data_IF_195564315187
#
_entry.id   IF_195564315187
#
_cell.length_a   1.000
_cell.length_b   1.000
_cell.length_c   1.000
_cell.angle_alpha   90.00
_cell.angle_beta   90.00
_cell.angle_gamma   90.00
#
_symmetry.space_group_name_H-M   'P 1'
#
loop_
_entity.id
_entity.type
_entity.pdbx_description
1 polymer ?
#
# COMPACT_ATOMS: atom_id res chain seq x y z
N UNK A 1 14.34 -23.83 -34.49
CA UNK A 1 14.16 -23.52 -32.90
C UNK A 1 14.54 -22.54 -32.78
N UNK A 2 13.06 -20.89 -32.24
CA UNK A 2 13.23 -19.74 -32.32
C UNK A 2 13.59 -19.64 -31.04
N UNK A 3 14.56 -18.84 -31.04
CA UNK A 3 14.57 -18.13 -29.43
C UNK A 3 13.52 -17.16 -29.17
N UNK A 4 12.87 -17.04 -28.49
CA UNK A 4 12.13 -16.04 -28.13
C UNK A 4 12.66 -14.87 -27.47
N UNK A 5 12.86 -13.83 -27.95
CA UNK A 5 13.37 -12.49 -27.51
C UNK A 5 12.29 -12.17 -26.23
N UNK A 6 12.57 -12.27 -25.14
CA UNK A 6 11.89 -11.55 -23.99
C UNK A 6 11.76 -10.45 -24.24
N UNK A 7 10.82 -9.62 -24.45
CA UNK A 7 11.03 -7.82 -24.19
C UNK A 7 11.58 -7.54 -23.29
N UNK A 8 12.74 -6.73 -23.71
CA UNK A 8 12.76 -5.65 -22.93
C UNK A 8 11.61 -4.58 -22.44
N UNK A 9 10.52 -4.48 -21.94
CA UNK A 9 9.80 -3.09 -21.70
C UNK A 9 10.07 -2.63 -20.61
N UNK A 10 10.46 -1.44 -20.79
CA UNK A 10 10.66 -0.09 -19.95
C UNK A 10 10.61 -0.20 -18.39
N UNK A 11 12.03 0.14 -17.96
CA UNK A 11 12.78 0.61 -16.93
C UNK A 11 12.44 2.24 -16.67
N UNK A 12 11.95 2.42 -17.16
CA UNK A 12 11.38 4.22 -16.49
C UNK A 12 10.13 4.34 -15.59
N UNK A 13 10.68 5.21 -14.51
CA UNK A 13 9.84 5.31 -13.72
C UNK A 13 10.39 4.91 -11.69
N UNK A 14 11.04 4.33 -11.88
CA UNK A 14 11.58 2.98 -10.59
C UNK A 14 12.53 3.95 -9.77
N UNK A 15 12.01 4.58 -8.98
CA UNK A 15 13.18 5.49 -7.76
C UNK A 15 14.04 4.15 -7.23
N UNK A 16 15.38 4.05 -6.58
CA UNK A 16 15.92 3.27 -6.14
C UNK A 16 15.92 2.87 -4.55
N UNK A 17 14.71 3.02 -3.91
CA UNK A 17 14.54 3.20 -2.95
C UNK A 17 13.10 2.58 -2.21
N UNK A 18 12.30 2.31 -3.09
CA UNK A 18 10.81 1.85 -2.53
C UNK A 18 10.72 0.56 -2.89
N UNK A 19 10.33 -0.51 -1.99
CA UNK A 19 9.65 -1.79 -1.59
C UNK A 19 9.85 -2.75 -2.29
N UNK A 20 9.10 -2.14 -3.72
CA UNK A 20 8.38 -2.41 -5.10
C UNK A 20 10.00 -2.35 -6.32
N UNK A 21 10.10 -1.88 -6.12
CA UNK A 21 11.63 -1.81 -6.74
C UNK A 21 12.71 -3.05 -6.40
N UNK A 22 12.58 -3.30 -4.55
CA UNK A 22 13.54 -4.17 -4.56
C UNK A 22 13.09 -5.73 -5.02
N UNK A 23 11.43 -5.30 -4.47
CA UNK A 23 11.02 -7.01 -4.97
C UNK A 23 11.18 -7.15 -6.48
N UNK A 24 10.73 -5.92 -7.15
CA UNK A 24 11.21 -6.15 -8.68
C UNK A 24 12.68 -6.73 -8.78
N UNK A 25 13.47 -6.44 -8.24
CA UNK A 25 14.88 -7.09 -8.58
C UNK A 25 14.92 -8.60 -8.27
N UNK A 26 14.38 -9.03 -6.95
CA UNK A 26 14.12 -10.13 -6.97
C UNK A 26 13.69 -10.77 -7.88
N UNK A 27 12.16 -10.50 -8.85
CA UNK A 27 11.56 -11.30 -9.66
C UNK A 27 12.76 -11.76 -10.78
N UNK A 28 13.64 -10.94 -11.40
CA UNK A 28 14.31 -10.86 -12.60
C UNK A 28 15.68 -11.71 -11.92
N UNK A 29 15.98 -11.73 -10.59
CA UNK A 29 17.30 -12.04 -9.99
C UNK A 29 17.41 -13.43 -10.38
N UNK A 30 18.64 -14.17 -10.73
CA UNK A 30 18.87 -15.65 -10.44
C UNK A 30 19.10 -15.52 -9.05
N UNK A 31 19.29 -16.94 -8.29
CA UNK A 31 19.58 -17.10 -6.84
C UNK A 31 20.21 -19.02 -7.34
N UNK A 32 20.64 -18.92 -6.50
CA UNK A 32 21.21 -20.42 -6.44
C UNK A 32 19.82 -21.37 -5.27
N UNK A 33 19.79 -20.81 -4.02
CA UNK A 33 18.93 -21.34 -3.73
C UNK A 33 17.35 -20.11 -3.55
N UNK A 34 16.38 -20.72 -3.99
CA UNK A 34 15.14 -19.86 -3.93
C UNK A 34 14.81 -18.64 -2.64
N UNK A 35 15.38 -19.25 -1.44
CA UNK A 35 15.42 -18.85 0.08
C UNK A 35 16.34 -17.18 0.07
N UNK A 36 17.41 -17.59 -1.06
CA UNK A 36 18.50 -16.56 -1.27
C UNK A 36 17.74 -14.78 -1.68
N UNK A 37 16.48 -15.00 -2.63
CA UNK A 37 16.06 -13.85 -2.44
C UNK A 37 15.22 -13.14 -1.45
N UNK A 38 14.73 -13.99 -0.59
CA UNK A 38 14.21 -12.86 0.62
C UNK A 38 15.03 -13.01 1.12
N UNK A 39 16.41 -13.24 1.34
CA UNK A 39 17.32 -13.25 2.61
C UNK A 39 18.39 -11.46 1.98
N UNK A 40 17.88 -11.68 0.51
CA UNK A 40 18.85 -10.63 0.40
C UNK A 40 18.41 -9.23 0.08
N UNK A 41 16.56 -9.58 0.48
CA UNK A 41 16.22 -7.98 0.91
C UNK A 41 16.23 -7.83 2.77
N UNK A 42 16.54 -8.45 3.28
CA UNK A 42 16.81 -8.16 5.03
C UNK A 42 17.66 -7.09 4.90
N UNK A 43 18.88 -6.48 4.64
CA UNK A 43 19.74 -5.63 5.00
C UNK A 43 18.94 -4.84 4.41
N UNK A 44 18.33 -4.51 2.69
CA UNK A 44 17.87 -3.35 2.29
C UNK A 44 16.94 -2.61 3.12
N UNK A 45 15.56 -3.88 3.63
CA UNK A 45 14.54 -3.32 4.31
C UNK A 45 14.78 -3.25 5.42
N UNK A 46 15.40 -3.78 6.18
CA UNK A 46 15.57 -3.57 7.24
C UNK A 46 16.95 -3.10 8.17
N UNK A 47 17.95 -3.13 6.93
CA UNK A 47 19.12 -2.16 7.47
C UNK A 47 19.50 -1.41 8.13
N UNK A 48 18.42 -0.50 7.56
CA UNK A 48 18.54 1.24 7.76
C UNK A 48 18.52 2.04 9.12
N UNK A 49 19.38 2.09 9.96
CA UNK A 49 19.06 2.13 11.43
C UNK A 49 18.16 3.37 11.88
N UNK A 50 17.70 4.48 10.98
CA UNK A 50 17.59 5.88 11.60
C UNK A 50 15.57 5.77 11.65
N UNK A 51 15.33 4.44 11.46
CA UNK A 51 13.75 4.27 11.77
C UNK A 51 13.31 3.02 11.87
N UNK A 52 13.23 2.76 13.29
CA UNK A 52 12.36 1.95 13.85
C UNK A 52 12.66 0.37 13.32
N UNK A 53 13.76 0.09 12.50
CA UNK A 53 14.36 -1.23 11.95
C UNK A 53 14.37 -2.11 13.70
N UNK A 54 13.63 -3.01 13.90
CA UNK A 54 14.10 -4.10 15.14
C UNK A 54 14.79 -4.73 15.32
N UNK A 55 15.29 -5.52 13.83
CA UNK A 55 16.49 -6.82 14.12
C UNK A 55 16.64 -6.90 12.14
N UNK A 56 17.33 -7.83 11.84
CA UNK A 56 17.38 -8.52 10.38
C UNK A 56 17.49 -10.23 10.81
N UNK A 57 16.05 -10.54 10.38
CA UNK A 57 16.15 -11.84 10.62
C UNK A 57 17.36 -13.17 10.45
N UNK A 58 17.21 -14.26 10.93
CA UNK A 58 18.34 -14.91 11.15
C UNK A 58 17.92 -16.00 9.54
N UNK A 59 18.84 -15.93 8.66
CA UNK A 59 18.74 -17.11 7.60
C UNK A 59 18.91 -18.61 7.93
N UNK A 60 17.85 -19.13 7.96
CA UNK A 60 17.65 -20.52 8.26
C UNK A 60 17.21 -21.62 6.95
N UNK A 61 18.21 -22.33 6.37
CA UNK A 61 18.05 -22.72 5.10
C UNK A 61 16.81 -24.06 5.44
N UNK A 62 16.45 -24.56 6.62
CA UNK A 62 15.81 -25.13 6.78
C UNK A 62 13.79 -24.77 6.19
N UNK A 63 14.02 -23.10 6.58
CA UNK A 63 12.46 -22.53 6.17
C UNK A 63 12.15 -22.21 5.02
N UNK A 64 10.88 -22.33 4.85
CA UNK A 64 10.18 -22.06 3.46
C UNK A 64 10.33 -20.84 3.24
N UNK A 65 10.16 -20.04 1.87
CA UNK A 65 10.07 -18.80 1.56
C UNK A 65 8.95 -18.05 1.50
N UNK A 66 7.76 -18.95 2.25
CA UNK A 66 7.04 -17.97 2.87
C UNK A 66 6.82 -17.36 3.85
N UNK A 67 7.61 -18.62 4.81
CA UNK A 67 7.62 -18.46 6.32
C UNK A 67 8.83 -17.51 6.72
N UNK A 68 10.36 -17.31 5.89
CA UNK A 68 10.91 -16.09 5.92
C UNK A 68 10.63 -15.12 5.04
N UNK A 69 9.85 -14.84 4.11
CA UNK A 69 8.72 -13.19 3.66
C UNK A 69 8.44 -12.89 5.47
N UNK A 70 7.69 -13.66 5.90
CA UNK A 70 6.44 -13.84 6.98
C UNK A 70 7.73 -13.15 8.40
N UNK A 71 8.80 -13.52 8.23
CA UNK A 71 9.93 -12.95 9.57
C UNK A 71 10.39 -11.70 9.07
N UNK A 72 10.36 -11.56 7.69
CA UNK A 72 11.14 -10.06 6.91
C UNK A 72 10.37 -9.27 7.06
N UNK A 73 8.74 -9.52 6.76
CA UNK A 73 7.97 -8.47 6.58
C UNK A 73 7.93 -7.99 8.00
N UNK A 74 7.62 -9.04 9.10
CA UNK A 74 7.47 -8.57 10.98
C UNK A 74 8.54 -7.60 11.42
N UNK A 75 9.91 -7.57 10.62
CA UNK A 75 11.12 -6.76 10.70
C UNK A 75 11.20 -5.93 10.03
N UNK A 76 10.78 -5.89 9.12
CA UNK A 76 10.92 -4.49 7.64
C UNK A 76 10.54 -3.07 8.50
N UNK A 77 11.16 -2.28 8.05
CA UNK A 77 11.03 -0.69 8.77
C UNK A 77 9.80 -0.86 8.01
N UNK A 78 9.13 0.21 8.68
CA UNK A 78 7.39 0.85 9.18
C UNK A 78 6.78 0.70 7.97
N UNK A 79 7.75 1.88 7.34
CA UNK A 79 7.58 2.86 5.69
C UNK A 79 7.59 1.68 4.90
N UNK A 80 8.23 0.68 4.41
CA UNK A 80 8.18 -0.24 3.72
C UNK A 80 7.21 -1.09 3.52
N UNK A 81 6.80 -1.63 5.18
CA UNK A 81 5.22 -2.00 5.70
C UNK A 81 4.07 -1.31 5.02
N UNK A 82 4.35 -0.18 5.42
CA UNK A 82 3.37 0.89 4.88
C UNK A 82 2.90 0.68 3.28
N UNK A 83 3.59 0.59 2.62
CA UNK A 83 4.14 0.72 1.05
C UNK A 83 3.23 -0.42 0.70
N UNK A 84 3.54 -1.73 1.43
CA UNK A 84 3.78 -3.20 0.87
C UNK A 84 1.55 -2.76 1.49
N UNK A 85 1.39 -2.46 2.51
CA UNK A 85 -0.42 -1.74 2.75
C UNK A 85 -1.07 -1.05 1.74
N UNK A 86 -0.22 -0.19 1.30
CA UNK A 86 -1.06 1.17 0.47
C UNK A 86 -1.13 0.98 -0.77
N UNK A 87 0.10 0.07 -1.19
CA UNK A 87 0.14 0.32 -2.86
C UNK A 87 0.39 -0.90 -3.71
N UNK A 88 0.20 -2.23 -3.07
CA UNK A 88 -0.12 -3.34 -3.24
C UNK A 88 -1.26 -3.63 -3.44
N UNK A 89 -2.17 -3.88 -4.59
CA UNK A 89 -3.51 -3.50 -5.09
C UNK A 89 -4.45 -4.63 -4.58
N UNK A 90 -4.13 -6.12 -4.18
CA UNK A 90 -5.12 -7.06 -3.68
C UNK A 90 -4.47 -7.67 -2.44
N UNK A 91 -5.28 -8.09 -1.98
CA UNK A 91 -5.08 -8.66 -0.38
C UNK A 91 -4.32 -10.00 -0.53
N UNK A 92 -3.57 -10.21 0.29
CA UNK A 92 -3.24 -11.46 0.89
C UNK A 92 -3.90 -12.51 0.92
N UNK A 93 -2.83 -13.62 -0.07
CA UNK A 93 -3.74 -15.18 0.45
C UNK A 93 -3.57 -16.00 1.14
N UNK A 94 -2.62 -15.26 2.31
CA UNK A 94 -2.31 -15.90 3.55
C UNK A 94 -2.86 -15.27 4.64
N UNK A 95 -2.83 -15.73 5.95
CA UNK A 95 -3.38 -15.97 7.25
C UNK A 95 -3.49 -14.20 7.32
N UNK A 96 -2.83 -13.41 6.84
CA UNK A 96 -2.52 -11.79 7.51
C UNK A 96 -2.82 -11.52 5.62
N UNK A 97 -4.07 -10.66 5.72
CA UNK A 97 -4.61 -10.29 4.30
C UNK A 97 -4.12 -8.71 3.85
N UNK A 98 -3.38 -8.29 4.80
CA UNK A 98 -3.21 -6.73 4.59
C UNK A 98 -2.37 -6.64 4.03
N UNK A 99 -1.23 -7.43 3.64
CA UNK A 99 0.44 -7.89 2.91
C UNK A 99 0.32 -8.94 1.95
N UNK A 100 0.55 -8.66 0.74
CA UNK A 100 1.01 -9.49 0.06
C UNK A 100 1.77 -11.18 0.88
N UNK A 101 1.61 -11.97 0.24
CA UNK A 101 2.77 -13.22 0.12
C UNK A 101 3.88 -13.21 -0.13
N UNK A 102 4.66 -14.20 -0.12
CA UNK A 102 5.70 -13.96 -1.38
C UNK A 102 5.58 -14.47 -2.72
N UNK A 103 4.51 -15.64 -2.71
CA UNK A 103 4.35 -16.15 -4.12
C UNK A 103 3.22 -15.35 -4.76
N UNK A 104 2.33 -14.30 -4.41
CA UNK A 104 1.88 -13.49 -4.54
C UNK A 104 3.01 -12.11 -5.40
N UNK A 105 3.94 -11.77 -4.57
CA UNK A 105 5.30 -10.99 -4.82
C UNK A 105 5.69 -11.71 -6.18
N UNK A 106 6.26 -12.62 -6.00
CA UNK A 106 7.35 -13.52 -7.07
C UNK A 106 6.31 -13.45 -8.47
N UNK A 107 4.72 -13.78 -8.61
CA UNK A 107 4.33 -14.53 -9.91
C UNK A 107 3.88 -13.18 -10.63
N UNK A 108 2.88 -11.67 -9.87
CA UNK A 108 2.58 -10.66 -10.61
C UNK A 108 3.09 -9.95 -10.87
N UNK A 109 2.53 -9.01 -12.02
CA UNK A 109 3.73 -7.96 -12.51
C UNK A 109 3.66 -7.06 -10.81
N UNK A 110 4.56 -6.51 -10.64
CA UNK A 110 4.64 -5.06 -9.71
C UNK A 110 4.57 -3.99 -10.19
N UNK A 111 3.35 -3.45 -10.30
CA UNK A 111 3.13 -1.92 -10.85
C UNK A 111 3.59 -0.95 -10.51
N UNK A 112 5.05 -0.16 -10.17
CA UNK A 112 5.24 0.53 -8.93
C UNK A 112 4.26 1.87 -9.83
N UNK A 113 3.59 2.59 -9.03
CA UNK A 113 2.82 4.07 -9.32
C UNK A 113 4.09 4.67 -9.37
N UNK A 114 4.28 5.43 -10.99
CA UNK A 114 5.07 6.70 -11.27
C UNK A 114 4.59 8.05 -10.13
N UNK A 115 5.18 8.20 -9.37
CA UNK A 115 5.42 9.82 -8.55
C UNK A 115 4.77 9.15 -6.76
N UNK A 116 5.62 9.53 -6.62
CA UNK A 116 5.95 9.90 -4.77
C UNK A 116 6.57 9.63 -3.71
N UNK A 117 8.04 10.09 -3.18
CA UNK A 117 8.16 9.44 -1.97
C UNK A 117 7.72 9.89 -1.18
N UNK A 118 7.38 8.65 -0.18
CA UNK A 118 6.48 8.80 1.35
C UNK A 118 7.37 9.34 2.06
N UNK A 119 7.64 10.44 1.92
CA UNK A 119 8.47 11.37 2.97
C UNK A 119 7.30 11.20 4.67
N UNK A 120 8.24 10.31 5.39
CA UNK A 120 7.51 10.74 6.66
C UNK A 120 6.29 10.49 7.11
N UNK A 121 5.25 8.91 6.66
CA UNK A 121 3.92 8.93 7.30
C UNK A 121 3.83 8.97 8.86
N UNK A 122 2.74 9.83 8.72
CA UNK A 122 2.23 9.34 10.56
C UNK A 122 1.38 8.45 10.85
N UNK A 123 1.21 7.88 10.01
CA UNK A 123 0.70 6.52 10.14
C UNK A 123 1.85 5.44 10.08
N UNK A 124 1.48 3.84 11.26
CA UNK A 124 2.10 3.23 11.40
C UNK A 124 1.47 1.60 11.69
N UNK A 125 2.32 0.61 11.18
CA UNK A 125 2.17 -0.57 11.77
C UNK A 125 2.39 -1.17 13.24
N UNK A 126 2.08 -1.76 13.87
CA UNK A 126 2.77 -2.26 14.68
C UNK A 126 1.85 -3.62 15.44
N UNK A 127 3.16 -4.99 15.32
CA UNK A 127 2.31 -6.35 15.55
C UNK A 127 2.06 -6.37 17.44
N UNK A 128 1.10 -6.77 17.73
CA UNK A 128 0.65 -7.11 18.75
C UNK A 128 0.97 -8.24 19.67
N UNK A 129 1.09 -8.24 21.07
CA UNK A 129 1.53 -9.95 21.73
C UNK A 129 0.60 -10.60 21.24
N UNK A 130 -0.49 -10.46 20.93
CA UNK A 130 -1.62 -11.16 20.18
C UNK A 130 -1.16 -11.92 18.91
N UNK A 131 -0.13 -11.57 18.24
CA UNK A 131 -0.08 -11.64 16.76
C UNK A 131 -0.57 -10.97 15.93
N UNK A 132 -1.65 -10.31 16.40
CA UNK A 132 -2.82 -9.79 15.41
C UNK A 132 -1.73 -7.81 14.94
N UNK A 133 -2.24 -7.54 14.06
CA UNK A 133 -1.52 -6.13 13.47
C UNK A 133 -2.68 -5.05 13.86
N UNK A 134 -1.92 -3.81 14.86
CA UNK A 134 -2.38 -2.57 14.95
C UNK A 134 -1.79 -1.90 13.58
N UNK A 135 -3.13 -1.24 12.77
CA UNK A 135 -2.65 0.12 11.80
C UNK A 135 -3.32 1.36 13.17
N UNK A 136 -2.40 2.32 13.02
CA UNK A 136 -2.59 3.76 13.01
C UNK A 136 -3.05 4.84 12.34
N UNK A 137 -3.65 5.51 12.66
CA UNK A 137 -3.83 6.95 11.18
C UNK A 137 -5.30 7.00 10.68
N UNK A 138 -5.57 7.42 9.48
CA UNK A 138 -6.45 8.87 8.83
C UNK A 138 -7.54 6.95 8.46
N UNK A 139 -8.86 6.72 9.23
CA UNK A 139 -9.95 6.38 8.89
C UNK A 139 -10.76 6.50 8.68
N UNK A 140 -12.01 6.45 6.93
CA UNK A 140 -13.17 6.82 7.24
C UNK A 140 -14.21 5.33 7.86
N UNK A 141 -15.06 5.88 8.55
CA UNK A 141 -15.30 4.24 9.10
C UNK A 141 -16.42 3.46 7.60
N UNK A 142 -17.13 4.35 7.15
CA UNK A 142 -18.08 4.22 5.73
C UNK A 142 -18.32 5.17 4.59
N UNK A 143 -18.06 4.60 3.72
CA UNK A 143 -17.76 5.91 2.48
C UNK A 143 -18.03 4.56 1.25
N UNK A 144 -18.52 5.04 0.15
CA UNK A 144 -19.62 4.16 -1.29
C UNK A 144 -18.82 4.34 -1.96
N UNK A 145 -18.04 3.63 -2.51
CA UNK A 145 -17.24 3.25 -3.85
C UNK A 145 -18.13 3.20 -5.03
N UNK A 146 -18.06 3.86 -6.30
CA UNK A 146 -18.19 3.35 -7.26
C UNK A 146 -17.85 3.61 -8.66
N UNK A 147 -17.73 3.13 -9.55
CA UNK A 147 -17.57 3.23 -11.02
C UNK A 147 -15.77 2.65 -10.95
N UNK A 148 -15.90 1.65 -10.38
CA UNK A 148 -14.19 0.64 -10.19
C UNK A 148 -14.06 -0.56 -10.04
N UNK A 149 -15.95 -1.16 -10.70
CA UNK A 149 -16.22 -2.66 -10.55
C UNK A 149 -15.67 -3.13 -11.54
N UNK A 150 -15.62 -2.67 -13.15
CA UNK A 150 -15.59 -2.81 -14.47
C UNK A 150 -14.13 -1.99 -15.15
N UNK A 151 -13.62 -2.56 -15.33
CA UNK A 151 -12.45 -1.75 -16.41
C UNK A 151 -11.42 -2.59 -17.09
N UNK A 152 -10.76 -2.63 -18.03
CA UNK A 152 -9.51 -2.94 -17.93
C UNK A 152 -8.08 -1.98 -18.01
N UNK A 153 -7.68 -2.05 -17.44
CA UNK A 153 -6.65 -1.31 -16.63
C UNK A 153 -5.67 -1.10 -17.79
N UNK A 154 -5.12 0.12 -18.54
CA UNK A 154 -4.46 0.33 -19.69
C UNK A 154 -3.04 1.02 -18.77
N UNK A 155 -2.27 0.90 -18.88
CA UNK A 155 -0.88 1.48 -17.66
C UNK A 155 -0.92 3.11 -18.76
N UNK A 156 -0.87 3.90 -17.49
CA UNK A 156 -1.25 5.32 -18.12
C UNK A 156 -2.76 5.53 -17.99
N UNK A 157 -3.59 4.68 -17.85
CA UNK A 157 -4.71 5.67 -17.77
C UNK A 157 -5.30 4.72 -16.44
N UNK A 158 -5.40 5.34 -15.23
CA UNK A 158 -5.87 4.63 -14.13
C UNK A 158 -7.85 4.89 -14.34
N UNK A 159 -7.80 3.91 -13.73
CA UNK A 159 -9.25 3.41 -13.76
C UNK A 159 -10.03 4.82 -12.67
N UNK A 160 -11.50 5.36 -12.75
CA UNK A 160 -11.79 6.25 -12.53
C UNK A 160 -13.12 6.23 -11.66
N UNK A 161 -13.24 6.31 -10.84
CA UNK A 161 -14.68 6.28 -10.02
C UNK A 161 -15.12 7.36 -8.66
N UNK A 162 -15.60 7.31 -7.54
CA UNK A 162 -16.12 7.97 -6.80
C UNK A 162 -16.03 7.96 -5.40
N UNK A 163 -16.00 7.87 -4.40
CA UNK A 163 -15.92 8.28 -3.01
C UNK A 163 -17.33 8.81 -2.66
N UNK A 164 -18.17 8.44 -1.72
CA UNK A 164 -19.19 9.13 -1.79
C UNK A 164 -18.80 9.06 0.01
N UNK A 165 -18.80 9.90 1.14
CA UNK A 165 -18.53 10.17 2.28
C UNK A 165 -20.51 11.08 2.51
N UNK A 166 -21.03 10.29 3.92
CA UNK A 166 -22.00 10.40 4.55
C UNK A 166 -21.12 11.25 5.86
N UNK A 167 -21.63 12.30 6.29
CA UNK A 167 -21.00 13.09 7.49
C UNK A 167 -22.43 13.02 8.44
N UNK A 168 -21.83 12.38 9.31
CA UNK A 168 -22.79 11.72 10.80
C UNK A 168 -24.00 13.28 11.20
N UNK A 169 -23.19 14.49 10.97
CA UNK A 169 -23.79 16.00 11.40
C UNK A 169 -24.83 16.61 10.23
N UNK A 170 -25.96 16.35 10.51
CA UNK A 170 -27.25 16.54 10.09
C UNK A 170 -27.54 16.59 8.15
N UNK A 171 -27.92 18.31 7.74
CA UNK A 171 -28.76 18.20 6.05
C UNK A 171 -27.26 18.72 5.62
N UNK A 172 -26.52 18.56 6.20
CA UNK A 172 -25.39 19.01 5.00
C UNK A 172 -25.15 17.61 3.31
N UNK A 173 -24.70 18.47 2.42
CA UNK A 173 -24.55 17.36 1.22
C UNK A 173 -23.44 16.11 1.53
N UNK A 174 -23.47 15.20 0.63
CA UNK A 174 -22.65 14.25 0.96
C UNK A 174 -21.01 15.11 0.41
N UNK A 175 -20.06 14.14 0.85
CA UNK A 175 -18.45 14.95 0.40
C UNK A 175 -18.67 13.86 -0.76
N UNK A 176 -18.50 14.19 -1.83
CA UNK A 176 -18.39 13.40 -3.27
C UNK A 176 -16.40 13.54 -3.71
N UNK A 177 -15.77 12.99 -3.53
CA UNK A 177 -14.20 12.81 -4.37
C UNK A 177 -14.36 11.83 -5.25
N UNK A 178 -13.60 12.52 -6.26
CA UNK A 178 -13.12 11.59 -7.25
C UNK A 178 -11.79 10.85 -6.89
N UNK A 179 -11.56 9.06 -7.45
CA UNK A 179 -10.93 8.31 -6.71
C UNK A 179 -10.04 7.72 -8.05
N UNK A 180 -9.24 7.21 -7.79
CA UNK A 180 -8.24 6.61 -9.07
C UNK A 180 -7.82 4.80 -8.72
N UNK A 181 -7.72 3.95 -9.27
CA UNK A 181 -7.03 2.81 -8.97
C UNK A 181 -6.06 2.39 -10.32
N UNK A 182 -4.81 2.48 -9.95
CA UNK A 182 -4.02 2.13 -10.62
C UNK A 182 -3.63 0.92 -11.45
N UNK A 183 -4.52 0.10 -11.29
CA UNK A 183 -4.49 -1.54 -11.10
C UNK A 183 -5.61 -2.00 -11.68
N UNK A 184 -5.29 -3.18 -12.28
CA UNK A 184 -6.79 -4.22 -13.07
C UNK A 184 -7.61 -4.62 -11.86
N UNK A 185 -7.13 -4.69 -10.55
CA UNK A 185 -8.19 -5.67 -9.73
C UNK A 185 -9.50 -4.63 -9.17
N UNK A 186 -10.31 -5.50 -9.66
CA UNK A 186 -11.57 -5.03 -9.46
C UNK A 186 -12.30 -4.63 -7.96
N UNK A 187 -12.84 -3.26 -7.70
CA UNK A 187 -13.49 -2.99 -6.80
C UNK A 187 -14.78 -2.79 -6.75
N UNK A 188 -15.59 -3.56 -6.64
CA UNK A 188 -17.28 -3.81 -6.65
C UNK A 188 -17.47 -2.34 -6.28
N UNK A 189 -18.89 -2.08 -7.20
CA UNK A 189 -19.93 -0.77 -6.32
C UNK A 189 -20.28 -1.25 -4.65
N UNK A 190 -20.12 -0.20 -3.65
CA UNK A 190 -20.48 -0.97 -2.44
C UNK A 190 -20.30 -0.46 -1.10
N UNK A 191 -20.34 -0.13 -0.03
CA UNK A 191 -20.01 0.44 0.87
C UNK A 191 -18.97 -0.07 1.68
N UNK A 192 -17.57 0.52 2.19
CA UNK A 192 -16.79 0.28 2.77
C UNK A 192 -16.07 1.05 3.55
N UNK A 193 -14.80 0.67 4.59
CA UNK A 193 -14.19 1.16 5.53
C UNK A 193 -12.94 1.34 4.78
N UNK A 194 -11.88 2.72 4.58
CA UNK A 194 -10.98 3.16 3.94
C UNK A 194 -10.15 3.41 5.34
N UNK A 195 -9.12 2.73 5.15
CA UNK A 195 -7.85 3.32 6.16
C UNK A 195 -6.47 4.55 5.05
N UNK A 196 -6.07 5.07 5.75
CA UNK A 196 -5.38 6.29 4.48
C UNK A 196 -4.10 6.66 5.11
N UNK A 197 -3.48 7.18 4.08
CA UNK A 197 -1.76 7.75 4.91
C UNK A 197 -1.93 9.52 4.79
N UNK A 198 -1.20 9.64 6.04
CA UNK A 198 -1.02 11.16 6.08
C UNK A 198 0.33 11.15 6.29
N UNK A 199 0.73 12.45 5.50
CA UNK A 199 2.16 12.51 5.10
C UNK A 199 2.33 13.87 5.91
N UNK A 200 3.55 13.77 6.97
CA UNK A 200 4.44 15.00 7.55
C UNK A 200 4.58 15.80 6.70
N UNK A 201 4.82 17.09 6.29
CA UNK A 201 5.46 17.94 5.43
C UNK A 201 6.69 18.58 6.13
N UNK A 202 7.91 18.30 5.73
CA UNK A 202 9.25 19.56 6.07
C UNK A 202 8.89 20.67 4.79
N UNK A 203 8.52 21.43 5.30
CA UNK A 203 8.88 23.05 4.31
C UNK A 203 10.13 22.97 3.77
N UNK A 204 10.29 23.18 2.77
CA UNK A 204 11.82 23.82 1.88
C UNK A 204 11.05 24.72 1.16
N UNK A 205 11.07 26.12 1.36
CA UNK A 205 11.09 27.15 0.58
C UNK A 205 10.61 26.90 -1.12
N UNK A 206 9.11 26.95 -1.90
CA UNK A 206 9.08 27.39 -3.18
C UNK A 206 7.46 26.94 -3.20
N UNK A 207 6.97 28.22 -3.81
CA UNK A 207 5.89 28.08 -4.29
C UNK A 207 5.29 27.42 -5.66
N UNK A 208 4.77 26.16 -5.80
CA UNK A 208 3.93 25.43 -6.79
C UNK A 208 3.27 24.66 -6.35
N UNK A 209 2.03 24.83 -7.22
CA UNK A 209 1.22 23.62 -6.53
C UNK A 209 1.36 22.60 -6.84
N UNK A 210 1.78 21.30 -5.81
CA UNK A 210 2.21 20.43 -5.40
C UNK A 210 0.82 19.59 -5.22
N UNK A 211 0.30 18.41 -6.11
CA UNK A 211 -0.70 17.83 -5.65
C UNK A 211 -0.11 16.60 -4.57
N UNK A 212 -0.87 16.37 -3.89
CA UNK A 212 -0.90 15.58 -3.03
C UNK A 212 -1.33 14.30 -3.07
N UNK A 213 -0.75 13.27 -3.69
CA UNK A 213 -1.55 11.55 -4.17
C UNK A 213 -1.67 11.27 -2.46
N UNK A 214 -2.60 10.96 -2.20
CA UNK A 214 -3.21 10.21 -1.09
C UNK A 214 -3.56 9.13 -1.39
N UNK A 215 -3.04 7.75 -0.47
CA UNK A 215 -3.20 6.46 -0.98
C UNK A 215 -3.94 6.22 0.25
N UNK A 216 -5.37 5.10 -0.29
CA UNK A 216 -6.51 4.60 0.52
C UNK A 216 -6.12 3.14 0.39
N UNK A 217 -6.62 2.22 1.71
CA UNK A 217 -6.73 1.04 1.04
C UNK A 217 -8.23 0.88 1.48
N UNK A 218 -9.25 0.16 0.77
CA UNK A 218 -10.47 0.11 0.12
C UNK A 218 -10.36 -1.54 1.60
N UNK A 219 -11.59 -1.72 2.36
CA UNK A 219 -11.53 -3.11 2.61
C UNK A 219 -12.99 -2.95 3.67
N UNK A 220 -13.07 -3.99 4.14
CA UNK A 220 -14.32 -4.00 5.44
C UNK A 220 -13.95 -4.36 6.41
N UNK A 221 -15.18 -3.49 7.35
CA UNK A 221 -14.96 -4.16 8.84
C UNK A 221 -15.40 -5.36 8.92
N UNK A 222 -14.86 -6.04 9.12
CA UNK A 222 -15.17 -7.71 9.87
C UNK A 222 -16.46 -7.61 10.85
N UNK A 223 -16.97 -8.52 11.98
CA UNK A 223 -17.96 -9.17 12.65
C UNK A 223 -16.93 -8.57 13.70
N UNK A 224 -15.61 -9.58 13.23
CA UNK A 224 -14.45 -9.73 14.66
C UNK A 224 -13.55 -8.57 14.95
N UNK A 225 -14.47 -7.05 14.14
CA UNK A 225 -13.65 -5.88 14.43
C UNK A 225 -12.14 -5.66 13.77
N UNK A 226 -11.86 -6.86 12.80
CA UNK A 226 -10.78 -6.42 12.33
C UNK A 226 -11.04 -6.33 10.68
N UNK A 227 -9.77 -5.13 9.93
CA UNK A 227 -10.60 -4.80 8.84
C UNK A 227 -9.27 -5.53 7.96
N UNK A 228 -10.50 -6.18 6.95
CA UNK A 228 -10.34 -6.50 5.45
C UNK A 228 -9.85 -6.07 4.42
N UNK A 229 -8.73 -5.78 4.51
CA UNK A 229 -8.32 -5.23 2.84
C UNK A 229 -9.23 -6.20 1.47
N UNK A 230 -9.72 -5.01 0.91
CA UNK A 230 -10.22 -5.40 -0.43
C UNK A 230 -8.97 -5.03 -1.58
N UNK A 231 -8.57 -3.78 -1.30
CA UNK A 231 -7.73 -3.25 -2.74
C UNK A 231 -7.52 -1.75 -2.15
N UNK A 232 -6.45 -1.11 -3.12
CA UNK A 232 -6.35 0.01 -2.61
C UNK A 232 -6.85 1.63 -4.04
N UNK A 233 -6.77 2.19 -3.34
CA UNK A 233 -7.32 3.57 -4.30
C UNK A 233 -6.14 4.86 -4.21
N UNK A 234 -6.55 5.84 -5.02
CA UNK A 234 -5.55 6.93 -4.27
C UNK A 234 -6.69 7.78 -4.85
N UNK A 235 -6.58 9.26 -4.26
CA UNK A 235 -7.18 10.57 -4.64
C UNK A 235 -6.02 12.07 -4.60
N UNK A 236 -6.46 12.98 -5.36
CA UNK A 236 -5.29 14.25 -5.70
C UNK A 236 -5.42 15.22 -4.97
N UNK A 237 -4.91 15.49 -4.04
CA UNK A 237 -5.42 17.12 -3.23
C UNK A 237 -4.83 18.26 -4.07
N UNK A 238 -5.56 19.51 -3.97
CA UNK A 238 -4.99 20.56 -4.74
C UNK A 238 -4.32 21.00 -3.32
N UNK A 239 -3.68 21.59 -3.05
CA UNK A 239 -2.86 22.77 -2.06
C UNK A 239 -3.15 23.97 -1.49
N UNK A 240 -3.98 24.35 -2.83
CA UNK A 240 -4.34 25.89 -2.02
C UNK A 240 -5.71 26.18 -0.89
N UNK A 241 -6.24 25.53 -1.74
CA UNK A 241 -7.66 25.53 -1.03
C UNK A 241 -8.73 24.78 -0.55
N UNK A 242 -8.26 23.44 -0.58
CA UNK A 242 -9.24 22.21 -0.02
C UNK A 242 -8.44 21.50 1.41
N UNK A 243 -7.52 22.52 1.87
CA UNK A 243 -7.11 22.27 3.31
C UNK A 243 -7.87 21.97 4.44
N UNK A 244 -9.15 22.02 4.79
CA UNK A 244 -10.24 21.94 5.67
C UNK A 244 -11.19 20.72 5.23
N UNK A 245 -11.45 20.84 4.16
CA UNK A 245 -12.54 20.07 4.02
C UNK A 245 -12.72 18.41 4.30
N UNK A 246 -11.43 17.52 4.35
CA UNK A 246 -11.08 16.43 4.39
C UNK A 246 -10.22 15.91 5.73
N UNK A 247 -9.40 16.49 6.41
CA UNK A 247 -9.14 16.41 7.41
C UNK A 247 -10.27 16.90 8.83
N UNK A 248 -11.44 17.71 8.06
CA UNK A 248 -12.64 16.98 8.97
C UNK A 248 -12.89 15.75 9.19
N UNK A 249 -12.70 15.08 8.22
CA UNK A 249 -13.76 14.45 7.58
C UNK A 249 -12.83 12.89 8.27
N UNK A 250 -11.52 12.73 8.11
CA UNK A 250 -10.41 11.44 8.32
C UNK A 250 -10.19 11.88 9.96
N UNK A 251 -10.76 10.87 11.16
CA UNK A 251 -9.81 10.52 12.51
C UNK A 251 -9.00 10.00 12.29
N UNK A 252 -7.93 10.52 13.03
CA UNK A 252 -6.65 9.22 13.62
C UNK A 252 -7.42 7.99 14.55
N UNK A 253 -7.30 7.23 14.03
CA UNK A 253 -7.66 6.21 14.93
C UNK A 253 -6.77 4.82 14.79
N UNK A 254 -7.46 3.78 15.76
CA UNK A 254 -6.70 2.54 15.58
C UNK A 254 -7.42 1.61 15.05
N UNK A 255 -6.55 0.33 14.00
CA UNK A 255 -7.89 -0.31 13.38
C UNK A 255 -6.39 -1.85 13.56
N UNK A 256 -7.80 -2.51 13.78
CA UNK A 256 -6.86 -3.87 13.96
C UNK A 256 -6.72 -4.28 12.13
N UNK A 257 -5.41 -4.54 11.33
CA UNK A 257 -5.32 -5.11 10.45
C UNK A 257 -5.85 -6.77 10.69
N UNK A 258 -6.37 -7.62 9.20
CA UNK A 258 -6.56 -8.94 8.72
C UNK A 258 -5.14 -9.38 8.11
#
# INVERSE_FOLDING_TARGET
MTSKRISKQSVEGIKGEDVFYFLWQMQIRKSTKPLDKVAGLAYLLCGDSWMDSKYIPVYDETQSQEDAWDMLVDAMNVCFQLELLFIYPEPGNGPQRWRPSWRQVMERRILCPERGQMYRPQSHIRKLETGDFLYEGPCIKLGFISGLAHGSYEEGKPRQGKLVIQLEDGPRAPHIIKVFAHHAFPIPDGWYTLIGTKYSWVRKELPTFTYLLQYWVVGWQRWDQRFEKLSVINTYRILEQDYKNLDDIEPFTQVLLC
#
